data_IF_456552257939
#
_entry.id   IF_456552257939
#
_cell.length_a   1.000
_cell.length_b   1.000
_cell.length_c   1.000
_cell.angle_alpha   90.00
_cell.angle_beta   90.00
_cell.angle_gamma   90.00
#
_symmetry.space_group_name_H-M   'P 1'
#
loop_
_entity.id
_entity.type
_entity.pdbx_description
1 polymer ?
#
# COMPACT_ATOMS: atom_id res chain seq x y z
N UNK A 1 -13.69 -7.80 -35.10
CA UNK A 1 -13.13 -5.86 -35.86
C UNK A 1 -12.83 -5.03 -34.83
N UNK A 2 -11.75 -4.20 -35.37
CA UNK A 2 -11.63 -3.04 -34.53
C UNK A 2 -13.09 -2.24 -34.76
N UNK A 3 -13.52 -1.49 -33.48
CA UNK A 3 -14.79 -0.33 -33.85
C UNK A 3 -14.60 0.53 -35.10
N UNK A 4 -13.28 1.10 -35.49
CA UNK A 4 -12.98 1.70 -36.46
C UNK A 4 -13.26 0.92 -37.69
N UNK A 5 -12.55 -0.75 -38.06
CA UNK A 5 -13.35 -0.76 -39.17
C UNK A 5 -15.02 -1.30 -39.61
N UNK A 6 -15.72 -1.58 -38.44
CA UNK A 6 -16.82 -1.82 -38.42
C UNK A 6 -17.48 -0.56 -38.95
N UNK A 7 -17.46 0.48 -38.10
CA UNK A 7 -18.15 1.84 -38.87
C UNK A 7 -17.75 2.33 -40.24
N UNK A 8 -16.57 1.74 -40.62
CA UNK A 8 -16.41 2.14 -41.91
C UNK A 8 -17.42 1.01 -43.09
N UNK A 9 -17.06 0.13 -42.71
CA UNK A 9 -17.85 -0.95 -43.63
C UNK A 9 -19.58 -1.13 -43.53
N UNK A 10 -20.05 -0.56 -42.21
CA UNK A 10 -21.36 -0.39 -42.07
C UNK A 10 -21.71 1.13 -42.46
N UNK A 11 -21.03 2.07 -42.19
CA UNK A 11 -21.51 3.37 -43.24
C UNK A 11 -21.22 3.61 -44.64
N UNK A 12 -19.91 2.34 -45.28
CA UNK A 12 -20.29 1.47 -46.89
C UNK A 12 -21.10 0.94 -47.37
N UNK A 13 -21.84 -0.08 -46.22
CA UNK A 13 -23.02 -0.99 -46.69
C UNK A 13 -23.86 0.34 -46.72
N UNK A 14 -24.41 0.94 -45.55
CA UNK A 14 -25.62 2.40 -45.82
C UNK A 14 -25.89 3.59 -47.21
N UNK A 15 -24.72 3.51 -47.26
CA UNK A 15 -24.07 4.29 -48.40
C UNK A 15 -25.18 3.52 -49.83
N UNK A 16 -24.56 1.94 -49.77
CA UNK A 16 -24.98 1.25 -50.90
C UNK A 16 -26.30 1.22 -51.12
N UNK A 17 -27.07 0.97 -49.81
CA UNK A 17 -28.56 0.95 -49.55
C UNK A 17 -29.23 2.08 -50.07
N UNK A 18 -28.84 3.34 -49.41
CA UNK A 18 -29.28 4.52 -49.83
C UNK A 18 -29.17 4.63 -51.63
N UNK A 19 -27.91 4.00 -52.47
CA UNK A 19 -27.72 4.55 -53.55
C UNK A 19 -28.89 3.01 -54.60
N UNK A 20 -28.68 2.35 -53.88
CA UNK A 20 -29.40 1.09 -54.58
C UNK A 20 -30.98 1.19 -54.30
N UNK A 21 -31.06 1.74 -53.24
CA UNK A 21 -32.89 1.89 -53.02
C UNK A 21 -33.59 2.83 -54.01
N UNK A 22 -33.01 4.18 -54.17
CA UNK A 22 -33.30 5.24 -54.91
C UNK A 22 -33.48 5.15 -56.24
N UNK A 23 -31.95 4.05 -56.32
CA UNK A 23 -32.20 3.45 -58.05
C UNK A 23 -33.19 2.67 -58.86
N UNK A 24 -33.60 2.10 -57.36
CA UNK A 24 -34.29 0.78 -57.92
C UNK A 24 -35.84 1.17 -57.76
N UNK A 25 -36.33 2.14 -56.99
CA UNK A 25 -37.99 1.62 -56.29
C UNK A 25 -38.11 3.58 -55.92
N UNK A 26 -38.54 4.02 -57.04
CA UNK A 26 -38.86 5.47 -56.55
C UNK A 26 -40.66 5.48 -56.30
N UNK A 27 -41.34 4.27 -56.19
CA UNK A 27 -42.47 4.22 -56.26
C UNK A 27 -42.96 4.12 -54.96
N UNK A 28 -44.52 4.75 -54.12
CA UNK A 28 -44.84 4.78 -53.01
C UNK A 28 -45.54 3.77 -52.55
N UNK A 29 -45.75 3.51 -50.94
CA UNK A 29 -46.03 2.36 -50.40
C UNK A 29 -46.85 2.88 -49.52
N UNK A 30 -48.42 2.79 -49.14
CA UNK A 30 -49.54 3.18 -48.48
C UNK A 30 -49.63 2.15 -47.21
N UNK A 31 -49.00 2.47 -46.11
CA UNK A 31 -49.41 1.86 -45.18
C UNK A 31 -50.76 2.40 -44.36
N UNK A 32 -51.59 1.22 -44.19
CA UNK A 32 -53.02 1.41 -43.60
C UNK A 32 -52.99 0.46 -42.43
N UNK A 33 -52.64 0.92 -41.16
CA UNK A 33 -53.08 0.21 -39.97
C UNK A 33 -54.63 0.75 -39.29
N UNK A 34 -55.28 -0.34 -39.45
CA UNK A 34 -56.66 0.42 -39.28
C UNK A 34 -56.86 0.48 -37.72
N UNK A 35 -55.99 -0.17 -37.02
CA UNK A 35 -56.27 -0.18 -35.41
C UNK A 35 -55.84 1.03 -34.91
N UNK A 36 -54.92 1.92 -35.76
CA UNK A 36 -53.99 3.00 -35.01
C UNK A 36 -54.14 4.39 -35.63
N UNK A 37 -55.58 4.04 -36.78
CA UNK A 37 -55.68 5.17 -37.71
C UNK A 37 -55.03 6.08 -38.41
N UNK A 38 -53.69 5.16 -39.12
CA UNK A 38 -52.69 5.29 -39.58
C UNK A 38 -52.75 5.10 -41.25
N UNK A 39 -52.76 6.40 -41.51
CA UNK A 39 -52.72 6.04 -42.92
C UNK A 39 -51.91 6.50 -43.93
N UNK A 40 -50.60 6.48 -43.92
CA UNK A 40 -49.35 7.12 -44.11
C UNK A 40 -49.05 6.57 -45.74
N UNK A 41 -48.75 6.97 -46.59
CA UNK A 41 -48.33 6.87 -48.00
C UNK A 41 -47.07 7.68 -48.32
N UNK A 42 -46.04 6.90 -48.09
CA UNK A 42 -44.54 7.60 -47.97
C UNK A 42 -43.96 6.68 -48.96
N UNK A 43 -42.45 7.35 -49.71
CA UNK A 43 -41.62 6.48 -50.82
C UNK A 43 -41.05 5.13 -50.38
N UNK A 44 -41.12 4.05 -51.11
CA UNK A 44 -40.43 2.77 -50.59
C UNK A 44 -39.35 3.33 -50.32
N UNK A 45 -38.03 3.90 -50.17
CA UNK A 45 -36.82 4.10 -49.87
C UNK A 45 -36.65 4.41 -48.67
N UNK A 46 -38.15 5.24 -48.11
CA UNK A 46 -38.06 5.69 -46.57
C UNK A 46 -38.39 4.87 -45.76
N UNK A 47 -39.40 3.44 -46.17
CA UNK A 47 -39.37 2.32 -45.55
C UNK A 47 -37.97 1.78 -45.28
N UNK A 48 -37.12 1.69 -45.90
CA UNK A 48 -35.95 0.91 -46.06
C UNK A 48 -34.73 1.50 -45.15
N UNK A 49 -34.45 2.74 -46.08
CA UNK A 49 -33.61 3.70 -45.32
C UNK A 49 -33.72 3.94 -43.84
N UNK A 50 -34.74 4.34 -43.18
CA UNK A 50 -34.82 4.67 -42.01
C UNK A 50 -34.97 3.41 -40.47
N UNK A 51 -35.58 1.72 -41.12
CA UNK A 51 -34.86 0.94 -40.14
C UNK A 51 -33.17 1.11 -40.26
N UNK A 52 -33.23 0.48 -41.25
CA UNK A 52 -31.67 0.91 -41.49
C UNK A 52 -30.78 1.59 -40.91
N UNK A 53 -30.89 2.50 -41.10
CA UNK A 53 -30.23 3.99 -40.38
C UNK A 53 -30.46 3.88 -38.71
N UNK A 54 -31.84 3.27 -38.12
CA UNK A 54 -31.81 3.18 -36.76
C UNK A 54 -31.54 1.89 -36.25
N UNK A 55 -31.31 0.53 -36.84
CA UNK A 55 -30.19 -0.31 -36.96
C UNK A 55 -28.46 0.03 -36.31
N UNK A 56 -28.08 1.45 -37.53
CA UNK A 56 -26.91 1.47 -37.59
C UNK A 56 -26.72 2.32 -36.20
N UNK A 57 -27.55 3.27 -35.95
CA UNK A 57 -27.13 3.87 -34.21
C UNK A 57 -27.41 3.29 -33.42
N UNK A 58 -28.25 2.19 -33.20
CA UNK A 58 -28.69 1.82 -32.15
C UNK A 58 -27.22 0.27 -32.14
N UNK A 59 -26.41 -0.46 -33.09
CA UNK A 59 -25.68 -0.82 -32.86
C UNK A 59 -24.10 -0.06 -32.36
N UNK A 60 -24.28 1.15 -32.96
CA UNK A 60 -23.20 1.93 -32.75
C UNK A 60 -23.33 2.55 -31.31
N UNK A 61 -24.55 2.90 -30.66
CA UNK A 61 -24.42 2.94 -29.04
C UNK A 61 -24.12 1.90 -28.24
N UNK A 62 -24.73 0.81 -28.84
CA UNK A 62 -24.72 -0.15 -27.94
C UNK A 62 -22.64 -0.92 -27.93
N UNK A 63 -22.31 -0.55 -28.84
CA UNK A 63 -20.53 -0.88 -28.95
C UNK A 63 -19.91 0.40 -28.17
N UNK A 64 -20.49 1.40 -28.32
CA UNK A 64 -19.90 2.77 -27.37
C UNK A 64 -20.24 1.70 -26.00
N UNK A 65 -21.05 1.91 -25.83
CA UNK A 65 -21.69 1.41 -24.23
C UNK A 65 -20.96 0.33 -23.55
N UNK A 66 -20.52 -0.56 -23.96
CA UNK A 66 -19.59 -2.17 -23.66
C UNK A 66 -18.44 -1.39 -23.28
N UNK A 67 -17.84 -0.94 -24.54
CA UNK A 67 -16.55 -0.23 -25.10
C UNK A 67 -16.41 0.78 -23.30
N UNK A 68 -17.51 1.31 -22.92
CA UNK A 68 -17.05 2.60 -21.62
C UNK A 68 -17.44 1.36 -20.73
N UNK A 69 -17.84 0.25 -20.10
CA UNK A 69 -18.08 -0.42 -18.58
C UNK A 69 -17.00 -1.01 -18.76
N UNK A 70 -16.46 -1.75 -20.34
CA UNK A 70 -14.95 -2.23 -20.32
C UNK A 70 -13.92 -1.42 -20.08
N UNK A 71 -14.02 -0.44 -20.25
CA UNK A 71 -12.67 0.60 -20.22
C UNK A 71 -13.02 1.18 -18.27
N UNK A 72 -13.86 1.12 -18.09
CA UNK A 72 -14.21 1.52 -16.62
C UNK A 72 -14.02 0.23 -15.50
N UNK A 73 -14.25 -0.66 -16.07
CA UNK A 73 -13.76 -1.98 -15.34
C UNK A 73 -12.10 -2.06 -15.15
N UNK A 74 -11.43 -1.87 -16.29
CA UNK A 74 -10.02 -1.84 -16.29
C UNK A 74 -9.28 -1.01 -15.55
N UNK A 75 -10.27 0.20 -15.75
CA UNK A 75 -9.69 1.08 -14.76
C UNK A 75 -9.65 1.26 -13.53
N UNK A 76 -11.09 0.77 -12.97
CA UNK A 76 -10.60 0.31 -12.05
C UNK A 76 -10.10 -0.75 -11.40
N UNK A 77 -9.73 -1.99 -11.81
CA UNK A 77 -8.72 -2.98 -11.62
C UNK A 77 -7.22 -2.69 -11.81
N UNK A 78 -7.15 -1.50 -12.50
CA UNK A 78 -5.83 -0.86 -12.77
C UNK A 78 -5.07 -0.08 -11.28
N UNK A 79 -6.11 0.67 -10.57
CA UNK A 79 -6.31 1.55 -9.54
C UNK A 79 -6.43 0.53 -8.23
N UNK A 80 -7.05 -0.59 -8.53
CA UNK A 80 -6.88 -1.64 -7.27
C UNK A 80 -6.00 -2.63 -7.25
N UNK A 81 -5.45 -2.43 -8.38
CA UNK A 81 -3.64 -3.21 -8.02
C UNK A 81 -2.77 -2.44 -7.33
N UNK A 82 -2.78 -0.78 -7.89
CA UNK A 82 -2.06 -0.03 -7.01
C UNK A 82 -2.18 0.16 -5.59
N UNK A 83 -3.31 0.05 -5.26
CA UNK A 83 -3.71 -0.26 -4.04
C UNK A 83 -3.71 -1.38 -3.30
N UNK A 84 -3.66 -2.49 -3.61
CA UNK A 84 -2.75 -4.03 -3.52
C UNK A 84 -1.02 -3.81 -2.93
N UNK A 85 -0.30 -2.84 -3.93
CA UNK A 85 1.06 -2.79 -3.45
C UNK A 85 1.04 -1.84 -2.80
N UNK A 86 0.68 -0.51 -2.14
CA UNK A 86 0.42 0.07 -1.24
C UNK A 86 0.03 -0.92 0.67
N UNK A 87 -1.27 -1.73 0.28
CA UNK A 87 -1.41 -1.95 1.16
C UNK A 87 -0.27 -3.15 1.74
N UNK A 88 0.39 -4.06 0.75
CA UNK A 88 1.49 -4.54 0.88
C UNK A 88 3.02 -3.86 1.44
N UNK A 89 3.03 -2.59 1.28
CA UNK A 89 3.87 -1.91 1.51
C UNK A 89 3.43 -1.59 3.16
N UNK A 90 2.57 -1.10 3.33
CA UNK A 90 2.00 -0.94 4.76
C UNK A 90 2.09 -1.93 5.56
N UNK A 91 2.12 -3.58 5.09
CA UNK A 91 2.91 -4.62 5.74
C UNK A 91 3.61 -4.65 5.47
N UNK A 92 4.53 -4.48 5.11
CA UNK A 92 6.12 -4.61 5.54
C UNK A 92 6.53 -3.61 6.69
N UNK A 93 5.95 -2.62 6.73
CA UNK A 93 6.22 -1.51 7.60
C UNK A 93 5.23 -1.85 8.76
N UNK A 94 4.64 -2.86 9.05
CA UNK A 94 3.94 -3.33 10.39
C UNK A 94 2.93 -2.50 10.64
N UNK A 95 2.20 -1.65 9.29
CA UNK A 95 1.32 -0.89 9.52
C UNK A 95 -0.18 -1.97 9.24
N UNK A 96 -1.37 -1.60 9.76
CA UNK A 96 -2.85 -2.30 9.50
C UNK A 96 -3.34 -1.33 8.20
N UNK A 97 -3.38 -1.90 6.65
CA UNK A 97 -4.42 -0.83 5.82
C UNK A 97 -4.95 -0.63 5.75
N UNK A 98 -6.08 0.42 5.66
CA UNK A 98 -7.52 0.63 5.99
C UNK A 98 -8.33 0.97 4.10
N UNK A 99 -7.19 0.51 3.37
CA UNK A 99 -7.35 0.76 1.75
C UNK A 99 -8.74 -0.40 1.41
N UNK A 100 -9.79 0.57 0.49
CA UNK A 100 -10.85 0.11 0.16
C UNK A 100 -10.49 -0.75 -1.10
N UNK A 101 -10.87 -1.55 -1.53
CA UNK A 101 -10.62 -2.60 -2.70
C UNK A 101 -12.21 -2.26 -3.19
N UNK A 102 -12.34 -2.31 -4.51
CA UNK A 102 -13.76 -2.33 -5.19
C UNK A 102 -13.92 -2.96 -5.88
N UNK A 103 -12.52 -4.06 -6.70
CA UNK A 103 -12.90 -5.76 -7.34
C UNK A 103 -12.88 -6.41 -5.97
N UNK A 104 -13.87 -7.21 -6.59
CA UNK A 104 -14.00 -8.54 -4.93
C UNK A 104 -12.80 -9.51 -5.40
N UNK A 105 -12.63 -10.07 -6.36
CA UNK A 105 -11.15 -10.79 -6.71
C UNK A 105 -9.87 -10.15 -5.51
N UNK A 106 -9.91 -9.10 -5.93
CA UNK A 106 -8.40 -8.32 -5.98
C UNK A 106 -8.86 -7.73 -4.24
N UNK A 107 -10.20 -7.60 -4.16
CA UNK A 107 -10.52 -7.43 -1.95
C UNK A 107 -10.10 -8.46 -0.96
N UNK A 108 -10.50 -9.97 -1.69
CA UNK A 108 -9.81 -10.97 -1.48
C UNK A 108 -8.71 -11.12 -0.99
N UNK A 109 -7.82 -11.18 -2.11
CA UNK A 109 -6.59 -10.82 -2.14
C UNK A 109 -5.75 -9.68 -0.71
N UNK A 110 -6.45 -8.61 -0.93
CA UNK A 110 -6.21 -7.65 -0.35
C UNK A 110 -6.36 -7.87 1.61
N UNK A 111 -7.56 -8.74 1.59
CA UNK A 111 -7.89 -9.08 2.87
C UNK A 111 -7.10 -10.47 3.55
N UNK A 112 -6.72 -11.35 2.91
CA UNK A 112 -5.44 -12.47 2.84
C UNK A 112 -4.03 -11.53 3.54
N UNK A 113 -3.59 -10.46 2.59
CA UNK A 113 -2.75 -10.05 2.90
C UNK A 113 -2.61 -9.16 4.36
N UNK A 114 -3.99 -8.94 4.87
CA UNK A 114 -3.67 -7.98 6.06
C UNK A 114 -4.15 -9.19 7.28
N UNK A 115 -3.98 -10.05 6.97
CA UNK A 115 -3.89 -11.28 7.72
C UNK A 115 -2.54 -11.77 8.10
N UNK A 116 -2.15 -11.94 6.79
CA UNK A 116 -0.59 -12.61 7.20
C UNK A 116 0.47 -11.97 6.97
N UNK A 117 1.44 -12.56 8.01
CA UNK A 117 2.51 -12.03 8.04
C UNK A 117 3.96 -11.83 7.26
N UNK A 118 3.80 -10.78 7.06
CA UNK A 118 5.10 -10.71 5.42
C UNK A 118 6.46 -10.46 5.83
N UNK A 119 7.90 -11.69 5.78
CA UNK A 119 8.77 -11.53 5.68
C UNK A 119 9.57 -10.59 4.57
N UNK A 120 10.89 -9.95 4.87
CA UNK A 120 11.43 -9.29 4.07
C UNK A 120 11.85 -10.50 3.01
N UNK A 121 12.17 -9.90 1.91
CA UNK A 121 12.27 -11.06 0.50
C UNK A 121 14.04 -10.80 1.04
N UNK A 122 14.42 -11.92 1.21
CA UNK A 122 16.12 -11.95 0.72
C UNK A 122 16.83 -11.73 -0.46
N UNK A 123 15.92 -11.61 -1.48
CA UNK A 123 16.30 -11.49 -3.07
C UNK A 123 15.52 -10.07 -3.47
N UNK A 124 16.35 -9.49 -4.49
CA UNK A 124 15.71 -8.16 -5.08
C UNK A 124 15.12 -9.16 -5.52
N UNK A 125 13.75 -8.72 -6.09
CA UNK A 125 12.61 -8.77 -7.18
C UNK A 125 12.74 -7.45 -7.89
N UNK A 126 11.88 -7.38 -8.61
CA UNK A 126 11.75 -6.32 -9.84
C UNK A 126 10.78 -5.52 -8.78
N UNK A 127 10.69 -4.60 -7.77
CA UNK A 127 9.46 -3.82 -6.82
C UNK A 127 8.55 -3.06 -7.61
N UNK A 128 7.71 -2.93 -7.11
CA UNK A 128 7.35 -1.38 -7.50
C UNK A 128 8.37 -0.16 -6.53
N UNK A 129 8.84 0.93 -7.48
CA UNK A 129 9.79 1.41 -6.73
C UNK A 129 9.31 2.27 -5.36
N UNK A 130 8.14 2.10 -4.57
CA UNK A 130 7.96 2.20 -3.48
C UNK A 130 8.01 0.92 -2.57
N UNK A 131 7.83 -0.41 -3.02
CA UNK A 131 8.57 -1.57 -2.18
C UNK A 131 9.59 -1.45 -1.84
N UNK A 132 10.51 -1.28 -3.04
CA UNK A 132 12.16 -1.48 -3.46
C UNK A 132 12.32 -0.34 -2.09
N UNK A 133 12.23 1.05 -1.95
CA UNK A 133 12.72 2.30 -0.95
C UNK A 133 12.32 1.51 0.37
N UNK A 134 10.95 0.55 0.51
CA UNK A 134 10.73 0.61 1.53
C UNK A 134 11.85 -0.83 1.92
N UNK A 135 11.89 -1.26 1.27
CA UNK A 135 13.04 -3.30 1.23
C UNK A 135 14.40 -2.67 1.77
N UNK A 136 14.89 -1.78 1.24
CA UNK A 136 16.71 -1.02 1.27
C UNK A 136 16.15 -0.60 2.83
N UNK A 137 15.04 0.43 3.57
CA UNK A 137 15.20 1.12 4.60
C UNK A 137 15.27 0.09 5.54
N UNK A 138 14.28 -1.17 5.49
CA UNK A 138 14.15 -1.93 6.29
C UNK A 138 15.60 -3.30 6.14
N UNK A 139 16.19 -3.38 5.17
CA UNK A 139 17.24 -4.27 5.53
C UNK A 139 18.45 -3.10 5.84
N UNK A 140 18.90 -1.58 5.97
CA UNK A 140 19.49 -0.78 6.38
C UNK A 140 19.11 -0.95 8.07
N UNK A 141 18.34 -1.14 8.11
CA UNK A 141 17.95 -0.98 10.18
C UNK A 141 18.36 -2.51 10.19
N UNK A 142 17.51 -3.58 9.32
CA UNK A 142 18.43 -5.10 9.71
C UNK A 142 19.81 -5.07 10.03
N UNK A 143 21.00 -4.16 9.35
CA UNK A 143 22.31 -4.01 8.85
C UNK A 143 22.43 -3.12 10.19
N UNK A 144 22.05 -2.72 11.18
CA UNK A 144 22.26 -1.86 12.17
C UNK A 144 22.53 -0.76 11.92
N UNK A 145 22.35 -0.40 10.97
CA UNK A 145 21.84 1.47 10.68
C UNK A 145 21.22 2.18 11.42
N UNK A 146 21.14 3.66 11.51
CA UNK A 146 20.59 4.17 12.13
C UNK A 146 19.88 5.22 11.34
N UNK A 147 18.32 5.26 11.11
CA UNK A 147 17.88 6.15 10.45
C UNK A 147 17.10 7.29 11.03
N UNK A 148 16.95 8.56 10.24
CA UNK A 148 16.74 9.48 11.07
C UNK A 148 15.16 9.55 11.43
N UNK A 149 14.63 9.74 12.94
CA UNK A 149 13.38 9.55 12.63
C UNK A 149 12.20 10.28 11.66
N UNK A 150 12.72 11.03 11.30
CA UNK A 150 11.94 12.18 10.10
C UNK A 150 12.04 11.58 8.73
N UNK A 151 12.86 10.51 8.73
CA UNK A 151 13.03 10.04 6.98
C UNK A 151 12.03 8.23 7.30
N UNK A 152 12.15 8.43 8.87
CA UNK A 152 11.40 6.59 8.61
C UNK A 152 9.80 6.93 8.98
N UNK A 153 9.37 8.30 9.53
CA UNK A 153 8.13 8.48 9.40
C UNK A 153 7.07 7.28 10.35
N UNK A 154 7.60 6.51 11.07
CA UNK A 154 6.84 5.63 11.81
C UNK A 154 6.56 5.84 13.38
N UNK A 155 5.27 5.85 13.88
CA UNK A 155 4.64 5.33 15.23
C UNK A 155 6.13 4.96 16.16
N UNK A 156 6.14 5.61 17.36
CA UNK A 156 7.33 5.21 18.19
C UNK A 156 7.24 3.53 18.87
N UNK A 157 5.97 3.26 18.55
CA UNK A 157 5.58 1.71 18.92
C UNK A 157 5.66 1.25 18.27
N UNK A 158 5.71 1.28 16.60
CA UNK A 158 5.84 0.54 15.51
C UNK A 158 7.52 -0.30 15.96
N UNK A 159 7.50 -2.00 15.27
CA UNK A 159 8.68 -2.98 15.55
C UNK A 159 9.48 -2.21 15.21
N UNK A 160 9.72 -1.20 13.92
CA UNK A 160 10.46 -0.85 12.86
C UNK A 160 11.07 0.40 13.59
N UNK A 161 10.28 0.83 14.47
CA UNK A 161 10.81 2.17 15.25
C UNK A 161 11.72 1.97 16.32
N UNK A 162 10.87 1.34 17.20
CA UNK A 162 12.19 0.25 18.26
C UNK A 162 13.44 -0.48 18.12
N UNK A 163 13.57 -1.12 16.39
CA UNK A 163 14.75 -1.47 16.42
C UNK A 163 15.53 -0.30 15.89
N UNK A 164 15.27 0.82 14.97
CA UNK A 164 16.23 2.08 14.67
C UNK A 164 16.57 2.48 16.13
N UNK A 165 15.64 2.42 17.05
CA UNK A 165 15.88 3.18 18.47
C UNK A 165 17.38 2.04 19.51
N UNK A 166 16.89 0.69 18.84
CA UNK A 166 17.66 0.30 19.11
C UNK A 166 19.44 0.02 18.75
N UNK A 167 19.28 0.45 17.39
CA UNK A 167 20.56 0.55 16.86
C UNK A 167 20.99 2.37 16.99
N UNK A 168 20.45 2.63 17.06
CA UNK A 168 20.80 4.15 17.83
C UNK A 168 21.38 3.88 18.82
N UNK A 169 21.31 3.65 20.20
CA UNK A 169 22.24 2.89 21.04
C UNK A 169 22.82 1.99 21.15
N UNK A 170 23.02 1.34 19.99
CA UNK A 170 24.45 1.00 19.71
C UNK A 170 25.28 1.44 19.31
N UNK A 171 25.60 2.53 18.40
CA UNK A 171 26.15 3.92 17.54
C UNK A 171 26.45 4.90 18.40
N UNK A 172 25.91 5.46 19.34
CA UNK A 172 25.63 6.35 19.93
C UNK A 172 25.55 6.58 21.32
N UNK A 173 26.46 6.33 22.07
CA UNK A 173 26.35 5.96 23.67
C UNK A 173 26.02 7.50 24.53
N UNK A 174 25.53 8.30 23.81
CA UNK A 174 25.45 9.70 24.71
C UNK A 174 23.94 9.73 24.53
N UNK A 175 23.28 8.92 23.46
CA UNK A 175 21.93 8.44 23.29
C UNK A 175 21.36 7.76 24.47
N UNK A 176 22.61 6.75 24.94
CA UNK A 176 21.89 5.92 26.10
C UNK A 176 22.33 6.73 27.80
N UNK A 177 22.85 7.29 27.58
CA UNK A 177 23.23 8.40 28.90
C UNK A 177 21.84 8.89 28.92
N UNK A 178 21.47 9.81 27.36
CA UNK A 178 19.94 10.40 27.69
C UNK A 178 18.61 9.65 28.05
N UNK A 179 18.27 8.61 27.52
CA UNK A 179 17.67 7.23 27.60
C UNK A 179 17.76 6.58 29.15
N UNK A 180 18.84 6.84 30.00
CA UNK A 180 18.84 6.21 31.21
C UNK A 180 18.52 7.98 32.08
N UNK A 181 18.41 8.79 32.05
CA UNK A 181 18.36 9.84 32.76
C UNK A 181 16.58 10.70 32.44
N UNK A 182 16.37 9.65 31.45
CA UNK A 182 14.08 9.86 31.09
C UNK A 182 13.94 8.20 31.02
N UNK A 183 13.86 7.56 32.50
CA UNK A 183 13.66 6.40 31.77
C UNK A 183 11.73 6.19 32.24
N UNK A 184 11.10 7.23 32.29
CA UNK A 184 9.95 7.44 32.41
C UNK A 184 9.14 7.63 30.65
N UNK A 185 10.17 7.81 29.95
CA UNK A 185 9.49 8.41 28.61
C UNK A 185 9.75 6.95 27.95
N UNK A 186 10.54 5.59 28.33
CA UNK A 186 11.17 4.95 27.24
C UNK A 186 10.23 3.07 28.19
N UNK A 187 10.56 2.26 27.19
CA UNK A 187 9.71 0.84 27.60
C UNK A 187 11.12 0.12 28.63
N UNK A 188 10.82 -0.15 29.49
CA UNK A 188 11.84 -1.51 30.20
C UNK A 188 12.44 -1.51 29.64
N UNK A 189 12.45 -2.80 29.17
CA UNK A 189 13.36 -3.59 27.74
C UNK A 189 14.45 -2.72 27.04
N UNK A 190 13.77 -0.93 27.06
CA UNK A 190 15.06 -0.13 26.12
C UNK A 190 16.04 0.08 27.19
N UNK A 191 15.51 0.75 28.44
CA UNK A 191 16.28 1.08 29.64
C UNK A 191 17.07 0.14 29.69
N UNK A 192 16.96 -1.11 29.70
CA UNK A 192 17.71 -2.65 30.24
C UNK A 192 18.95 -2.54 28.86
N UNK A 193 18.47 -2.46 27.50
CA UNK A 193 19.30 -2.45 26.62
C UNK A 193 20.51 -1.23 26.67
N UNK A 194 19.52 -0.21 26.44
CA UNK A 194 20.62 1.11 26.73
C UNK A 194 21.62 0.88 28.24
N UNK A 195 21.29 -0.03 29.21
CA UNK A 195 21.83 0.59 30.92
C UNK A 195 22.97 -1.14 30.15
N UNK A 196 22.84 -2.36 29.57
CA UNK A 196 23.92 -3.40 28.71
C UNK A 196 25.15 -2.56 27.76
N UNK A 197 24.51 -1.51 27.21
CA UNK A 197 25.27 -0.90 26.00
C UNK A 197 26.54 -0.14 27.21
N UNK A 198 26.27 0.70 28.12
CA UNK A 198 26.94 1.86 28.30
C UNK A 198 27.45 1.21 29.58
N UNK A 199 27.00 -0.41 29.97
CA UNK A 199 27.94 -1.50 30.64
C UNK A 199 28.93 -1.85 29.75
N UNK A 200 29.09 -1.93 28.70
CA UNK A 200 29.93 -2.45 27.82
C UNK A 200 30.74 -1.22 27.05
N UNK A 201 30.64 0.19 27.26
CA UNK A 201 31.16 0.92 26.68
C UNK A 201 31.73 1.84 27.93
N UNK A 202 31.38 1.94 28.88
CA UNK A 202 31.86 3.44 29.39
C UNK A 202 32.57 2.76 31.41
N UNK A 203 33.22 3.38 31.59
CA UNK A 203 33.38 2.77 33.16
C UNK A 203 32.30 2.95 34.09
N UNK A 204 32.61 2.03 35.12
CA UNK A 204 31.79 2.12 35.88
C UNK A 204 31.37 3.53 36.80
N UNK A 205 32.08 4.12 36.96
CA UNK A 205 32.34 5.49 37.82
C UNK A 205 30.80 6.83 36.87
N UNK A 206 31.35 6.41 35.59
CA UNK A 206 29.85 7.01 34.73
C UNK A 206 28.69 6.53 34.77
N UNK A 207 29.00 5.22 35.11
CA UNK A 207 27.52 4.71 35.06
C UNK A 207 27.00 4.92 36.26
N UNK A 208 27.70 4.85 37.33
CA UNK A 208 27.31 5.29 38.97
C UNK A 208 26.76 6.63 38.94
N UNK A 209 26.68 7.43 38.40
CA UNK A 209 26.71 9.32 38.13
C UNK A 209 24.89 8.76 37.66
N UNK A 210 25.08 8.36 36.84
CA UNK A 210 23.89 8.17 35.74
C UNK A 210 23.01 7.50 36.42
N UNK A 211 22.85 6.17 37.06
CA UNK A 211 21.97 5.50 37.42
C UNK A 211 22.05 5.91 39.21
N UNK A 212 21.98 7.06 39.15
CA UNK A 212 21.92 7.33 41.13
C UNK A 212 20.76 7.67 41.51
N UNK A 213 19.86 8.29 40.18
CA UNK A 213 18.73 8.48 40.72
C UNK A 213 17.54 7.24 39.69
N UNK A 214 18.06 6.18 39.08
CA UNK A 214 17.14 5.29 38.94
C UNK A 214 16.70 4.30 39.41
N UNK A 215 15.46 3.48 39.60
CA UNK A 215 15.16 2.69 40.17
C UNK A 215 15.84 0.92 39.03
N UNK A 216 16.68 0.73 39.72
CA UNK A 216 17.08 -0.49 38.79
C UNK A 216 16.46 -1.57 39.04
N UNK A 217 16.45 -2.36 37.93
CA UNK A 217 15.73 -3.82 38.10
C UNK A 217 16.33 -4.40 38.66
N UNK A 218 16.29 -6.02 38.83
CA UNK A 218 17.35 -6.93 39.57
C UNK A 218 18.61 -7.51 38.48
N UNK A 219 18.01 -7.73 36.94
CA UNK A 219 18.67 -7.84 36.02
C UNK A 219 19.78 -6.75 35.79
N UNK A 220 19.63 -5.11 36.01
CA UNK A 220 20.61 -4.44 36.10
C UNK A 220 21.30 -4.59 37.11
N UNK A 221 20.88 -4.85 38.20
CA UNK A 221 21.89 -4.94 39.51
C UNK A 221 22.80 -6.36 39.12
N UNK A 222 22.21 -7.46 38.46
CA UNK A 222 22.80 -8.19 38.70
C UNK A 222 24.02 -8.08 37.20
N UNK A 223 24.03 -7.59 36.16
CA UNK A 223 24.79 -7.36 35.28
C UNK A 223 26.28 -6.18 36.12
N UNK A 224 25.20 -5.40 36.82
CA UNK A 224 26.63 -4.42 37.19
C UNK A 224 27.34 -5.10 38.30
N UNK A 225 27.10 -5.99 38.62
CA UNK A 225 27.64 -6.79 39.74
C UNK A 225 29.08 -7.43 39.29
N UNK A 226 28.31 -8.14 38.52
CA UNK A 226 28.79 -9.12 37.10
C UNK A 226 29.99 -8.19 36.41
N UNK A 227 30.09 -7.01 36.04
CA UNK A 227 31.00 -6.26 35.42
C UNK A 227 31.84 -5.86 36.66
N UNK A 228 31.49 -5.31 37.90
CA UNK A 228 32.23 -4.95 38.68
C UNK A 228 33.47 -5.98 39.32
N UNK A 229 32.96 -7.49 39.55
CA UNK A 229 33.94 -8.37 39.63
C UNK A 229 34.88 -8.29 39.37
N UNK A 230 35.03 -7.58 37.74
CA UNK A 230 36.23 -7.55 37.30
C UNK A 230 37.14 -6.51 37.46
N UNK A 231 36.16 -5.64 37.83
CA UNK A 231 36.97 -4.34 38.01
C UNK A 231 36.98 -3.65 39.48
N UNK A 232 36.73 -4.56 40.67
CA UNK A 232 36.75 -4.48 41.82
C UNK A 232 36.62 -2.82 42.45
N UNK A 233 35.00 -2.18 41.55
CA UNK A 233 35.22 -0.11 41.66
C UNK A 233 34.25 0.34 42.76
N UNK A 234 32.61 -0.85 43.11
CA UNK A 234 31.69 -0.96 43.99
C UNK A 234 32.18 -0.91 45.48
N UNK A 235 31.98 -0.17 46.44
CA UNK A 235 31.94 -0.43 47.75
C UNK A 235 31.01 -1.82 48.28
N UNK A 236 31.16 -2.37 49.09
CA UNK A 236 30.06 -3.27 49.38
C UNK A 236 28.66 -2.24 50.04
N UNK A 237 28.94 -1.15 50.80
CA UNK A 237 27.72 -0.36 51.29
C UNK A 237 27.20 -0.10 49.71
N UNK A 238 27.43 0.49 48.81
CA UNK A 238 27.32 0.31 47.19
C UNK A 238 26.11 -0.69 47.01
N UNK A 239 26.79 -2.00 46.77
CA UNK A 239 26.26 -3.04 46.70
C UNK A 239 24.87 -2.64 47.56
N UNK A 240 25.09 -3.43 49.04
CA UNK A 240 23.74 -3.07 49.67
C UNK A 240 22.90 -2.21 49.29
N UNK A 241 22.82 -0.86 48.84
CA UNK A 241 22.03 -0.37 48.67
C UNK A 241 21.56 -0.63 47.42
N UNK A 242 22.09 -1.38 46.74
CA UNK A 242 21.07 -1.76 45.27
C UNK A 242 20.47 -2.55 45.17
N UNK A 243 20.82 -3.92 46.56
CA UNK A 243 19.66 -4.94 47.06
C UNK A 243 18.44 -5.15 47.88
N UNK A 244 18.13 -3.96 48.10
CA UNK A 244 17.09 -3.23 49.86
C UNK A 244 15.71 -3.31 48.42
#
# INVERSE_FOLDING_TARGET
>A
MGFKKYIIVSFAFLIIVVFGTLYVNNDEFTVKIVELGINRTLPIYIWIILPALVLFFATVLHMIFYGTKSYLQRSTIKKDISKISMILNDRLLDKTSSLSIKTPSLKEIADILNTVEIKIPTKSFEPSPLIAATTTTIQALNSGKYISVKELKLPSDNIWAIKNTKNRLAIDDNFAVEVLKNPNSYDTNLIECAFDILLENKPIESIKKITAELSLTNRMIQKLLLKDSEQLSLTNHEILDYLK
#
